data_IF_725118066278
#
_entry.id   IF_725118066278
#
_cell.length_a   1.000
_cell.length_b   1.000
_cell.length_c   1.000
_cell.angle_alpha   90.00
_cell.angle_beta   90.00
_cell.angle_gamma   90.00
#
_symmetry.space_group_name_H-M   'P 1'
#
loop_
_entity.id
_entity.type
_entity.pdbx_description
1 polymer ?
#
# COMPACT_ATOMS: atom_id res chain seq x y z
N UNK A 1 -4.66 4.59 3.26
CA UNK A 1 -4.84 5.28 3.97
C UNK A 1 -5.76 6.43 4.31
N UNK A 2 -6.19 6.71 2.95
CA UNK A 2 -7.43 7.52 2.98
C UNK A 2 -8.62 6.66 2.03
N UNK A 3 -8.91 7.37 2.97
CA UNK A 3 -10.88 6.69 2.60
C UNK A 3 -11.54 7.02 1.17
N UNK A 4 -12.34 6.81 0.75
CA UNK A 4 -13.21 7.06 -0.55
C UNK A 4 -13.73 8.08 -0.38
N UNK A 5 -14.89 7.79 0.91
CA UNK A 5 -15.77 9.01 1.55
C UNK A 5 -15.19 10.61 1.44
N UNK A 6 -13.59 10.08 2.50
CA UNK A 6 -13.14 10.91 2.62
C UNK A 6 -12.60 11.97 1.19
N UNK A 7 -12.03 11.13 0.35
CA UNK A 7 -11.70 11.87 -0.64
C UNK A 7 -12.85 12.43 -1.66
N UNK A 8 -14.24 11.91 -1.61
CA UNK A 8 -15.74 12.52 -2.00
C UNK A 8 -15.81 13.55 -1.19
N UNK A 9 -15.99 13.92 0.17
CA UNK A 9 -15.94 15.18 0.61
C UNK A 9 -15.30 15.83 0.75
N UNK A 10 -13.81 16.11 0.39
CA UNK A 10 -13.06 17.09 -0.10
C UNK A 10 -13.26 17.43 -0.94
N UNK A 11 -13.21 17.07 -2.23
CA UNK A 11 -14.14 16.92 -3.42
C UNK A 11 -15.11 18.26 -3.24
N UNK A 12 -16.10 17.28 -2.78
CA UNK A 12 -17.27 18.20 -2.47
C UNK A 12 -17.12 19.71 -2.09
N UNK A 13 -16.77 19.50 -0.77
CA UNK A 13 -16.27 21.09 0.16
C UNK A 13 -15.57 21.96 -0.91
N UNK A 14 -14.60 21.37 -1.46
CA UNK A 14 -13.86 22.53 -2.24
C UNK A 14 -14.63 23.15 -3.51
N UNK A 15 -15.50 22.32 -4.37
CA UNK A 15 -16.90 22.59 -5.19
C UNK A 15 -17.77 24.21 -4.25
N UNK A 16 -17.46 23.84 -3.37
CA UNK A 16 -18.81 24.66 -2.30
C UNK A 16 -17.60 26.05 -1.76
N UNK A 17 -16.53 25.55 -1.84
CA UNK A 17 -15.42 26.91 -0.74
C UNK A 17 -15.41 28.18 -2.57
N UNK A 18 -15.36 27.41 -3.12
CA UNK A 18 -14.60 27.82 -4.70
C UNK A 18 -16.19 28.73 -5.47
N UNK A 19 -17.55 28.16 -4.98
CA UNK A 19 -18.60 28.25 -5.95
C UNK A 19 -18.73 27.70 -6.86
N UNK A 20 -17.70 26.87 -7.25
CA UNK A 20 -17.65 25.66 -9.01
C UNK A 20 -17.76 24.49 -8.47
N UNK A 21 -18.87 24.40 -9.64
CA UNK A 21 -19.29 22.39 -9.68
C UNK A 21 -18.42 21.45 -10.17
N UNK A 22 -17.37 21.85 -10.37
CA UNK A 22 -16.05 20.80 -10.98
C UNK A 22 -15.61 20.30 -9.72
N UNK A 23 -14.96 19.07 -9.71
CA UNK A 23 -14.37 18.50 -8.39
C UNK A 23 -13.24 19.49 -8.05
N UNK A 24 -13.17 19.20 -6.55
CA UNK A 24 -12.33 19.78 -6.09
C UNK A 24 -12.25 21.47 -6.36
N UNK A 25 -13.43 21.94 -6.75
CA UNK A 25 -13.54 23.59 -7.43
C UNK A 25 -12.88 24.03 -8.78
N UNK A 26 -12.28 22.81 -9.31
CA UNK A 26 -11.39 23.09 -10.26
C UNK A 26 -10.02 23.33 -9.98
N UNK A 27 -9.73 23.00 -8.61
CA UNK A 27 -8.05 22.91 -8.68
C UNK A 27 -7.58 21.61 -8.82
N UNK A 28 -6.29 21.77 -9.76
CA UNK A 28 -5.88 20.63 -10.06
C UNK A 28 -5.57 19.95 -9.48
N UNK A 29 -5.73 18.69 -9.06
CA UNK A 29 -5.17 17.83 -7.77
C UNK A 29 -3.93 16.69 -8.51
N UNK A 30 -3.22 16.70 -8.05
CA UNK A 30 -2.09 15.34 -7.44
C UNK A 30 -2.18 14.11 -6.30
N UNK A 31 -2.69 12.91 -6.97
CA UNK A 31 -3.11 11.80 -5.80
C UNK A 31 -1.88 10.90 -5.92
N UNK A 32 -0.90 10.40 -4.99
CA UNK A 32 0.15 9.53 -5.00
C UNK A 32 -0.44 8.49 -4.11
N UNK A 33 -0.18 7.46 -4.64
CA UNK A 33 -0.56 6.57 -3.53
C UNK A 33 0.05 5.06 -3.97
N UNK A 34 0.57 3.77 -3.03
CA UNK A 34 -0.14 2.20 -3.55
C UNK A 34 -0.93 2.03 -2.55
N UNK A 35 -1.83 0.97 -3.41
CA UNK A 35 -2.74 1.07 -3.42
C UNK A 35 -2.55 -0.53 -2.86
N UNK A 36 -1.58 -1.39 -3.01
CA UNK A 36 -1.11 -2.78 -2.37
C UNK A 36 -0.99 -2.69 -0.74
N UNK A 37 -0.54 -1.34 -0.50
CA UNK A 37 0.23 -0.16 0.68
C UNK A 37 -1.13 -0.59 1.68
N UNK A 38 -0.59 -0.13 3.04
CA UNK A 38 -1.54 0.07 3.85
C UNK A 38 -3.01 0.59 3.54
N UNK A 39 -3.93 -0.41 3.87
CA UNK A 39 -5.49 0.56 3.56
C UNK A 39 -5.48 1.59 4.99
N UNK A 40 -7.30 2.68 4.43
CA UNK A 40 -7.63 2.98 5.64
C UNK A 40 -8.31 2.04 7.12
N UNK A 41 -7.77 2.42 8.11
CA UNK A 41 -8.37 1.85 8.99
C UNK A 41 -9.75 1.73 9.26
N UNK A 42 -10.84 0.70 9.63
CA UNK A 42 -11.88 0.61 9.22
C UNK A 42 -12.87 1.49 8.10
N UNK A 43 -12.40 1.76 6.85
CA UNK A 43 -13.06 2.37 5.94
C UNK A 43 -12.64 1.43 4.54
N UNK A 44 -13.70 2.38 3.44
CA UNK A 44 -13.69 1.78 2.77
C UNK A 44 -12.36 2.92 1.62
N UNK A 45 -11.44 1.45 1.01
CA UNK A 45 -10.83 1.90 0.28
C UNK A 45 -11.15 3.16 -0.90
N UNK A 46 -9.95 3.84 -1.02
CA UNK A 46 -10.08 5.41 -1.67
C UNK A 46 -10.66 5.20 -3.02
N UNK A 47 -10.27 3.82 -3.88
CA UNK A 47 -10.85 3.71 -5.06
C UNK A 47 -12.22 3.63 -5.53
N UNK A 48 -12.70 3.25 -4.28
CA UNK A 48 -14.33 3.19 -4.33
C UNK A 48 -14.92 4.99 -4.62
N UNK A 49 -14.13 6.03 -4.44
CA UNK A 49 -14.85 7.08 -4.70
C UNK A 49 -15.25 7.36 -5.85
N UNK A 50 -15.94 8.11 -6.37
CA UNK A 50 -16.70 8.69 -7.47
C UNK A 50 -15.58 9.41 -8.47
N UNK A 51 -14.66 10.27 -7.26
CA UNK A 51 -13.98 11.02 -8.27
C UNK A 51 -12.32 10.55 -8.43
N UNK A 52 -12.17 9.02 -8.06
CA UNK A 52 -11.52 8.39 -7.95
C UNK A 52 -10.73 7.96 -9.78
N UNK A 53 -11.56 7.91 -10.35
CA UNK A 53 -11.70 7.84 -11.73
C UNK A 53 -10.47 8.67 -13.05
N UNK A 54 -10.62 9.98 -11.94
CA UNK A 54 -9.25 10.90 -12.55
C UNK A 54 -7.77 10.97 -12.39
N UNK A 55 -7.60 9.73 -11.48
CA UNK A 55 -6.36 9.67 -10.65
C UNK A 55 -5.86 7.94 -12.03
N UNK A 56 -5.67 8.07 -12.56
CA UNK A 56 -5.44 6.62 -13.26
C UNK A 56 -3.89 6.62 -14.10
N UNK A 57 -3.38 6.84 -13.18
CA UNK A 57 -1.33 7.06 -13.67
C UNK A 57 -0.98 5.42 -12.93
N UNK A 58 -0.47 4.90 -13.51
CA UNK A 58 0.87 3.80 -12.71
C UNK A 58 2.37 4.27 -12.75
N UNK A 59 2.56 4.11 -11.63
CA UNK A 59 4.41 4.37 -12.03
C UNK A 59 4.73 2.41 -12.31
N UNK A 60 5.83 2.11 -13.17
CA UNK A 60 6.32 1.04 -13.21
C UNK A 60 7.74 0.86 -12.78
N UNK A 61 8.45 1.63 -12.51
CA UNK A 61 9.95 1.46 -12.44
C UNK A 61 10.26 1.45 -11.21
N UNK A 62 10.41 1.08 -10.51
CA UNK A 62 11.63 0.58 -8.66
C UNK A 62 12.45 1.15 -8.74
N UNK A 63 12.77 2.32 -8.21
CA UNK A 63 14.39 3.00 -8.20
C UNK A 63 14.55 2.61 -6.57
N UNK A 64 14.18 1.95 -5.47
CA UNK A 64 14.85 2.07 -4.20
C UNK A 64 15.31 0.76 -4.39
N UNK A 65 15.48 -0.49 -5.18
CA UNK A 65 15.78 -1.37 -5.04
C UNK A 65 16.91 -2.01 -6.56
N UNK A 66 16.58 -1.07 -7.45
CA UNK A 66 17.18 -1.54 -8.65
C UNK A 66 18.65 -1.66 -8.72
N UNK A 67 19.21 -2.10 -7.70
CA UNK A 67 20.36 -2.92 -7.06
C UNK A 67 20.16 -4.48 -7.04
N UNK A 68 19.49 -4.86 -6.62
CA UNK A 68 19.06 -6.04 -6.23
C UNK A 68 17.79 -6.83 -6.35
N UNK A 69 17.86 -6.95 -7.90
CA UNK A 69 16.51 -7.77 -8.57
C UNK A 69 16.14 -8.94 -7.25
N UNK A 70 16.92 -9.59 -6.29
CA UNK A 70 16.65 -10.58 -5.51
C UNK A 70 14.91 -10.18 -4.66
N UNK A 71 16.09 -8.87 -3.86
CA UNK A 71 15.30 -7.93 -2.71
C UNK A 71 13.74 -8.10 -3.64
N UNK A 72 14.53 -7.13 -4.69
CA UNK A 72 13.19 -6.46 -5.56
C UNK A 72 11.85 -7.94 -5.56
N UNK A 73 12.02 -8.94 -6.30
CA UNK A 73 11.15 -9.80 -6.04
C UNK A 73 10.58 -10.31 -5.61
N UNK A 74 11.54 -10.23 -4.11
CA UNK A 74 10.66 -11.28 -2.49
C UNK A 74 9.75 -10.15 -2.49
N UNK A 75 9.93 -8.39 -2.83
CA UNK A 75 9.04 -7.33 -2.15
C UNK A 75 7.67 -7.29 -3.35
N UNK A 76 7.89 -8.18 -4.50
CA UNK A 76 6.81 -7.94 -5.31
C UNK A 76 5.94 -9.26 -4.95
N UNK A 77 6.38 -10.07 -4.86
CA UNK A 77 5.41 -11.47 -4.32
C UNK A 77 4.83 -11.11 -2.71
N UNK A 78 5.52 -10.36 -1.73
CA UNK A 78 4.78 -9.64 -0.63
C UNK A 78 4.12 -8.99 -0.74
N UNK A 79 3.70 -7.98 -1.98
CA UNK A 79 2.86 -7.54 -2.67
C UNK A 79 1.71 -7.51 -2.79
N UNK A 80 1.88 -9.04 -3.74
CA UNK A 80 0.63 -9.70 -4.33
C UNK A 80 -0.02 -10.76 -3.20
N UNK A 81 0.88 -11.04 -2.11
CA UNK A 81 0.41 -11.61 -1.55
C UNK A 81 1.17 -13.70 -1.52
N UNK A 82 1.32 -13.78 -2.64
CA UNK A 82 2.45 -15.01 -3.27
C UNK A 82 3.33 -14.99 -3.00
N UNK A 83 3.78 -16.24 -2.00
CA UNK A 83 5.20 -16.25 -2.18
C UNK A 83 5.48 -17.60 -2.51
N UNK A 84 7.04 -17.21 -3.11
CA UNK A 84 7.70 -18.78 -3.64
C UNK A 84 8.46 -19.60 -2.78
N UNK A 85 8.91 -20.32 -2.52
CA UNK A 85 9.92 -21.21 -1.57
C UNK A 85 11.38 -20.34 -1.83
N UNK A 86 11.63 -19.99 -3.03
CA UNK A 86 12.72 -19.10 -2.73
C UNK A 86 12.86 -17.35 -2.03
N UNK A 87 11.58 -17.42 -2.31
CA UNK A 87 11.78 -15.85 -1.18
C UNK A 87 11.22 -16.18 0.28
N UNK A 88 10.62 -17.42 0.40
CA UNK A 88 10.76 -17.75 1.85
C UNK A 88 11.70 -18.28 2.54
N UNK A 89 12.63 -18.69 1.56
CA UNK A 89 14.06 -19.45 2.34
C UNK A 89 15.03 -18.22 2.45
N UNK A 90 14.61 -17.00 1.07
CA UNK A 90 15.73 -16.07 1.52
C UNK A 90 14.93 -15.09 2.67
N UNK A 91 13.79 -14.94 3.21
CA UNK A 91 13.77 -14.28 4.05
C UNK A 91 13.81 -15.04 5.83
N UNK A 92 13.75 -16.47 5.44
CA UNK A 92 13.91 -16.90 6.45
C UNK A 92 16.07 -16.87 7.00
N UNK A 93 16.82 -16.92 5.91
CA UNK A 93 18.05 -16.97 6.19
C UNK A 93 18.67 -15.22 6.48
N UNK A 94 17.19 -14.39 6.60
CA UNK A 94 17.78 -12.93 6.89
C UNK A 94 17.15 -13.36 8.47
N UNK A 95 15.81 -13.85 8.47
CA UNK A 95 15.54 -13.65 10.21
C UNK A 95 16.95 -15.30 11.10
N UNK A 96 17.13 -15.77 10.79
CA UNK A 96 18.80 -16.12 11.35
C UNK A 96 19.58 -15.68 11.46
N UNK A 97 19.90 -14.34 10.84
CA UNK A 97 21.00 -13.93 10.85
C UNK A 97 20.97 -12.66 11.46
N UNK A 98 19.37 -12.65 12.26
CA UNK A 98 19.26 -11.84 12.96
C UNK A 98 18.51 -12.14 14.50
N UNK A 99 18.56 -13.44 14.86
CA UNK A 99 18.40 -13.80 15.97
C UNK A 99 19.92 -13.93 16.74
N UNK A 100 19.87 -12.84 17.80
CA UNK A 100 21.23 -13.11 18.62
C UNK A 100 20.91 -14.77 19.21
N UNK A 101 22.11 -14.89 19.29
CA UNK A 101 22.71 -15.89 19.93
C UNK A 101 22.22 -16.74 21.16
N UNK A 102 21.76 -15.68 21.64
CA UNK A 102 20.75 -15.86 23.59
C UNK A 102 19.44 -15.70 23.59
N UNK A 103 18.34 -16.45 22.99
CA UNK A 103 17.27 -16.41 24.24
C UNK A 103 16.23 -17.16 24.01
N UNK A 104 16.04 -17.92 24.46
CA UNK A 104 14.35 -18.68 24.08
C UNK A 104 13.09 -17.94 24.24
N UNK A 105 13.12 -17.03 23.60
CA UNK A 105 11.89 -16.68 23.21
C UNK A 105 10.73 -17.40 21.93
N UNK A 106 10.20 -18.71 22.35
CA UNK A 106 9.55 -19.36 21.12
C UNK A 106 8.82 -18.17 19.85
N UNK A 107 9.18 -17.57 18.81
CA UNK A 107 8.57 -16.41 18.71
C UNK A 107 6.86 -17.06 18.12
N UNK A 108 5.99 -17.06 18.66
CA UNK A 108 4.88 -17.29 18.21
C UNK A 108 4.76 -16.55 16.58
N UNK A 109 5.23 -17.50 16.09
CA UNK A 109 4.75 -17.10 14.40
C UNK A 109 3.81 -16.42 14.55
N UNK A 110 4.21 -14.54 14.24
CA UNK A 110 3.33 -13.56 13.61
C UNK A 110 2.26 -14.01 12.85
N UNK A 111 1.34 -14.47 13.21
CA UNK A 111 0.31 -14.32 12.19
C UNK A 111 0.13 -12.87 11.84
N UNK A 112 0.62 -13.08 10.64
CA UNK A 112 0.34 -11.99 9.99
C UNK A 112 -1.05 -12.41 9.31
N UNK A 113 -2.18 -12.02 10.25
CA UNK A 113 -3.57 -12.04 9.43
C UNK A 113 -3.23 -11.07 8.48
N UNK A 114 -3.38 -11.77 7.73
CA UNK A 114 -4.23 -12.00 5.80
C UNK A 114 -5.02 -12.22 6.56
N UNK A 115 -6.20 -11.47 7.28
CA UNK A 115 -7.55 -11.67 7.05
C UNK A 115 -7.98 -11.62 5.95
N UNK A 116 -8.08 -13.08 4.97
CA UNK A 116 -9.57 -13.27 4.15
C UNK A 116 -10.31 -12.39 4.51
N UNK A 117 -10.78 -11.52 3.44
CA UNK A 117 -12.07 -10.88 3.43
C UNK A 117 -12.61 -11.79 2.33
#
# INVERSE_FOLDING_TARGET
MVLGELLTFISKLFSRIHKNSLEFGGIPVLVVRDLAQLPPINGIQVFTSPVWKNFLLFLTTPHRQSSDSRYYNILQEIKIGELSQSSINGINIKVAQHQPQNNILKIHVIKLLILYY
#
